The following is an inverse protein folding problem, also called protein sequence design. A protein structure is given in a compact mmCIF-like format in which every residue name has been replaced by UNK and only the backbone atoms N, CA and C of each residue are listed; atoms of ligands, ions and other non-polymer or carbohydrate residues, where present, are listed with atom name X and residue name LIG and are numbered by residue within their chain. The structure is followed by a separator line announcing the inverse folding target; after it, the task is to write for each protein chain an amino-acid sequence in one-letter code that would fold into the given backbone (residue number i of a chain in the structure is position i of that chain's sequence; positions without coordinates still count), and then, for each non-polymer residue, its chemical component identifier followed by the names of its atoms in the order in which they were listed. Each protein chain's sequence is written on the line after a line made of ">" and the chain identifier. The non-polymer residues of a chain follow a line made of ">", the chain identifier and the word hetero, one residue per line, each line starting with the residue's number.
data_IF_790498903732
#
_entry.id   IF_790498903732
#
_cell.length_a   1.000
_cell.length_b   1.000
_cell.length_c   1.000
_cell.angle_alpha   90.00
_cell.angle_beta   90.00
_cell.angle_gamma   90.00
#
_symmetry.space_group_name_H-M   'P 1'
#
loop_
_entity.id
_entity.type
_entity.pdbx_description
1 polymer ?
#
# COMPACT_ATOMS: atom_id res chain seq x y z
N UNK A 1 17.33 -4.47 19.25
CA UNK A 1 16.74 -3.50 18.14
C UNK A 1 17.24 -4.32 16.53
N UNK A 2 15.97 -4.87 16.23
CA UNK A 2 16.31 -4.89 14.45
C UNK A 2 16.13 -4.17 13.68
N UNK A 3 16.24 -2.38 14.28
CA UNK A 3 16.77 -1.46 13.08
C UNK A 3 15.42 -1.72 12.00
N UNK A 4 14.90 -2.26 11.88
CA UNK A 4 13.89 -2.24 10.62
C UNK A 4 13.42 -0.68 9.87
N UNK A 5 13.97 -0.40 9.05
CA UNK A 5 13.81 0.48 8.07
C UNK A 5 12.21 0.94 7.43
N UNK A 6 11.68 -0.12 7.18
CA UNK A 6 9.96 -0.30 6.49
C UNK A 6 9.49 -1.51 6.67
N UNK A 7 8.57 -1.27 7.07
CA UNK A 7 7.48 -2.91 6.90
C UNK A 7 6.52 -2.16 5.98
N UNK A 8 6.00 -2.86 5.08
CA UNK A 8 5.40 -3.75 4.19
C UNK A 8 3.99 -4.48 4.83
N UNK A 9 3.02 -3.99 4.44
CA UNK A 9 1.64 -4.96 5.21
C UNK A 9 0.66 -5.21 4.19
N UNK A 10 0.26 -6.37 3.80
CA UNK A 10 -0.50 -7.20 3.24
C UNK A 10 -1.61 -7.97 3.97
N UNK A 11 -2.58 -8.16 3.20
CA UNK A 11 -3.88 -8.70 3.81
C UNK A 11 -4.52 -8.40 4.76
N UNK A 12 -5.34 -7.58 3.99
CA UNK A 12 -6.46 -6.63 4.92
C UNK A 12 -5.54 -4.84 5.43
N UNK A 13 -6.35 -4.40 6.15
CA UNK A 13 -6.04 -2.98 6.77
C UNK A 13 -5.51 -2.80 7.90
N UNK A 14 -4.70 -2.79 8.48
CA UNK A 14 -4.28 -2.80 10.11
C UNK A 14 -4.14 -1.51 10.54
N UNK A 15 -4.88 -0.73 11.64
CA UNK A 15 -4.52 0.71 11.68
C UNK A 15 -3.80 0.44 13.01
N UNK A 16 -3.60 -0.42 14.04
CA UNK A 16 -2.72 -0.60 15.00
C UNK A 16 -1.44 -0.73 14.57
N UNK A 17 -0.93 -1.40 13.41
CA UNK A 17 0.61 -0.67 12.77
C UNK A 17 1.14 0.62 13.11
N UNK A 18 0.52 1.26 12.82
CA UNK A 18 1.08 2.89 12.92
C UNK A 18 0.68 3.24 14.29
N UNK A 19 0.07 2.75 14.91
CA UNK A 19 0.06 2.90 16.75
C UNK A 19 1.78 2.36 17.11
N UNK A 20 1.87 1.16 16.56
CA UNK A 20 2.93 0.26 17.70
C UNK A 20 4.04 0.89 17.05
N UNK A 21 4.20 1.74 15.84
CA UNK A 21 5.41 2.16 15.21
C UNK A 21 5.44 3.56 15.65
N UNK A 22 4.56 4.67 16.21
CA UNK A 22 5.05 6.22 16.53
C UNK A 22 5.99 6.11 17.13
N UNK A 23 6.75 5.66 18.32
CA UNK A 23 8.11 5.90 18.56
C UNK A 23 8.99 5.09 18.30
N UNK A 24 9.31 4.87 16.66
CA UNK A 24 10.38 4.82 16.02
C UNK A 24 10.45 5.20 14.66
N UNK A 25 11.44 4.87 14.33
CA UNK A 25 11.52 5.71 13.00
C UNK A 25 10.82 4.60 11.54
N UNK A 26 10.60 3.73 11.90
CA UNK A 26 10.03 2.30 10.90
C UNK A 26 8.89 2.94 10.01
N UNK A 27 9.37 3.06 8.69
CA UNK A 27 8.06 3.48 8.21
C UNK A 27 7.32 2.34 7.98
N UNK A 28 5.97 2.33 7.84
CA UNK A 28 4.68 1.27 7.19
C UNK A 28 4.12 1.42 5.96
N UNK A 29 4.42 0.85 5.17
CA UNK A 29 3.46 0.85 3.37
C UNK A 29 2.72 0.15 3.41
N UNK A 30 0.78 0.46 3.39
CA UNK A 30 0.39 -0.91 3.16
C UNK A 30 0.37 -1.04 1.48
N UNK A 31 -0.52 -2.40 1.53
CA UNK A 31 -0.54 -2.81 -0.11
C UNK A 31 -1.96 -2.44 -0.17
N UNK A 32 -2.63 -1.32 -0.60
CA UNK A 32 -4.01 -1.64 -0.90
C UNK A 32 -4.32 -1.49 -2.93
N UNK A 33 -5.60 -2.07 -2.30
CA UNK A 33 -6.69 -2.21 -3.93
C UNK A 33 -7.48 -1.48 -3.92
N UNK A 34 -7.84 -0.45 -3.43
CA UNK A 34 -8.61 0.71 -3.56
C UNK A 34 -8.16 2.06 -3.16
N UNK A 35 -8.66 3.19 -3.98
CA UNK A 35 -8.68 4.64 -3.67
C UNK A 35 -9.13 5.06 -1.85
N UNK A 36 -10.10 4.21 -1.39
CA UNK A 36 -10.47 4.48 -0.05
C UNK A 36 -9.43 4.12 1.24
N UNK A 37 -9.21 3.08 0.39
CA UNK A 37 -7.40 1.92 1.51
C UNK A 37 -6.44 2.77 1.50
N UNK A 38 -6.15 3.50 0.08
CA UNK A 38 -5.34 4.19 -0.23
C UNK A 38 -5.33 5.92 0.90
N UNK A 39 -6.51 6.55 0.68
CA UNK A 39 -6.73 7.35 1.37
C UNK A 39 -6.55 7.23 2.50
N UNK A 40 -7.12 6.30 3.29
CA UNK A 40 -6.90 5.51 4.68
C UNK A 40 -5.43 5.54 5.16
N UNK A 41 -4.59 5.42 4.58
CA UNK A 41 -2.98 4.75 4.39
C UNK A 41 -2.38 6.27 4.73
N UNK A 42 -2.46 7.14 3.82
CA UNK A 42 -2.05 9.13 3.66
C UNK A 42 -2.59 9.42 4.87
N UNK A 43 -3.70 9.10 4.75
CA UNK A 43 -4.06 9.62 6.74
C UNK A 43 -3.43 9.43 7.69
N UNK A 44 -2.98 8.36 7.91
CA UNK A 44 -2.99 7.36 9.04
C UNK A 44 -1.17 8.01 9.02
N UNK A 45 -0.18 8.39 7.99
CA UNK A 45 0.95 8.86 7.92
C UNK A 45 1.88 7.61 7.19
N UNK A 46 1.15 6.72 6.32
CA UNK A 46 1.83 6.34 5.44
C UNK A 46 2.64 6.86 4.19
N UNK A 47 4.21 6.80 4.27
CA UNK A 47 5.57 7.71 3.40
C UNK A 47 4.96 7.32 1.59
N UNK A 48 4.07 6.13 1.61
CA UNK A 48 3.76 5.39 0.24
C UNK A 48 2.46 4.34 0.63
N UNK A 49 2.19 3.76 -1.07
CA UNK A 49 1.15 3.30 -0.74
C UNK A 49 1.95 2.10 -1.95
N UNK A 50 1.41 0.46 -1.84
CA UNK A 50 1.39 -0.13 -3.12
C UNK A 50 0.17 -0.58 -3.51
N UNK A 51 -0.23 -0.24 -4.75
CA UNK A 51 -1.67 -0.45 -5.04
C UNK A 51 -1.41 -2.10 -6.00
N UNK A 52 -1.74 -2.53 -5.43
CA UNK A 52 -2.01 -4.18 -6.29
C UNK A 52 -3.48 -4.58 -6.88
N UNK A 53 -3.30 -4.85 -8.06
CA UNK A 53 -4.33 -5.46 -9.18
C UNK A 53 -4.61 -6.86 -9.13
N UNK A 54 -5.56 -7.68 -9.81
CA UNK A 54 -5.43 -8.78 -10.00
C UNK A 54 -4.48 -9.69 -10.90
N UNK A 55 -3.91 -9.00 -11.49
CA UNK A 55 -2.56 -9.18 -11.66
C UNK A 55 -1.58 -10.11 -10.89
N UNK A 56 -1.42 -10.17 -9.54
CA UNK A 56 -0.61 -10.14 -8.24
C UNK A 56 -1.26 -12.18 -8.04
N UNK A 57 -0.08 -12.36 -7.68
CA UNK A 57 -0.30 -13.61 -7.18
C UNK A 57 -0.81 -13.42 -5.43
N UNK A 58 -1.26 -14.76 -4.84
CA UNK A 58 -1.65 -14.63 -3.40
C UNK A 58 -3.31 -14.55 -3.27
N UNK A 59 -3.33 -13.60 -2.09
CA UNK A 59 -4.45 -13.16 -1.86
C UNK A 59 -4.93 -11.65 -2.36
N UNK A 60 -5.84 -11.24 -3.05
CA UNK A 60 -6.25 -10.08 -3.26
C UNK A 60 -7.04 -9.34 -2.96
N UNK A 61 -6.90 -8.21 -2.77
CA UNK A 61 -8.05 -7.06 -2.24
C UNK A 61 -9.39 -7.07 -3.33
N UNK A 62 -8.72 -7.19 -4.80
CA UNK A 62 -9.68 -6.44 -5.71
C UNK A 62 -9.68 -8.07 -6.95
N UNK A 63 -10.35 -7.85 -7.78
CA UNK A 63 -10.83 -8.28 -8.80
C UNK A 63 -10.07 -7.78 -10.41
N UNK A 64 -10.00 -5.86 -10.11
CA UNK A 64 -9.95 -4.87 -11.15
C UNK A 64 -7.68 -5.16 -11.16
N UNK A 65 -7.89 -4.86 -12.68
CA UNK A 65 -6.51 -5.14 -13.36
C UNK A 65 -5.74 -3.82 -12.56
N UNK A 66 -4.33 -3.57 -12.11
CA UNK A 66 -3.82 -2.87 -11.98
C UNK A 66 -3.53 -1.74 -12.73
N UNK A 67 -3.82 -1.91 -14.31
CA UNK A 67 -4.32 -0.34 -14.89
C UNK A 67 -5.18 0.39 -14.64
N UNK A 68 -6.16 -0.44 -14.33
CA UNK A 68 -7.25 0.23 -14.37
C UNK A 68 -7.59 0.65 -12.69
N UNK A 69 -6.85 0.45 -11.51
CA UNK A 69 -7.01 1.17 -10.20
C UNK A 69 -5.38 1.69 -9.63
N UNK A 70 -4.70 1.78 -10.49
CA UNK A 70 -3.41 2.24 -10.33
C UNK A 70 -3.41 3.73 -10.89
N UNK A 71 -4.00 4.80 -12.18
CA UNK A 71 -4.29 5.97 -11.89
C UNK A 71 -4.86 6.37 -11.04
N UNK A 72 -6.19 5.84 -10.94
CA UNK A 72 -7.45 6.13 -9.85
C UNK A 72 -6.65 6.29 -8.46
N UNK A 73 -5.55 5.69 -8.03
CA UNK A 73 -5.02 5.61 -6.70
C UNK A 73 -4.06 6.82 -6.70
N UNK A 74 -3.57 6.88 -7.72
CA UNK A 74 -2.42 7.70 -7.87
C UNK A 74 -3.04 9.12 -7.87
N UNK A 75 -4.09 9.52 -8.51
CA UNK A 75 -4.99 10.77 -8.36
C UNK A 75 -5.66 11.24 -7.23
N UNK A 76 -5.75 10.26 -6.39
CA UNK A 76 -6.42 10.02 -4.99
C UNK A 76 -5.55 10.48 -3.68
N UNK A 77 -4.26 10.30 -3.59
CA UNK A 77 -3.71 10.71 -2.99
C UNK A 77 -1.95 11.42 -3.05
N UNK A 78 -1.06 12.17 -2.28
CA UNK A 78 -0.49 13.22 -2.89
C UNK A 78 1.33 11.92 -2.65
N UNK A 79 0.98 10.95 -1.44
CA UNK A 79 2.41 10.54 -1.60
C UNK A 79 2.09 9.35 -2.34
N UNK A 80 3.93 8.77 -3.04
CA UNK A 80 4.40 8.09 -3.23
C UNK A 80 3.02 6.58 -3.76
N UNK A 81 3.15 5.97 -4.73
CA UNK A 81 2.33 5.00 -5.36
C UNK A 81 3.17 3.74 -6.13
N UNK A 82 3.40 2.69 -5.47
CA UNK A 82 3.78 1.66 -6.00
C UNK A 82 3.36 0.47 -6.88
N UNK A 83 3.25 0.45 -8.39
CA UNK A 83 2.63 0.02 -8.83
C UNK A 83 2.48 -1.74 -8.39
N UNK A 84 1.54 -3.07 -8.34
CA UNK A 84 2.44 -4.68 -8.20
C UNK A 84 0.74 -5.49 -8.67
N UNK A 85 1.42 -6.31 -9.31
CA UNK A 85 0.33 -7.13 -10.16
C UNK A 85 0.87 -6.55 -11.76
N UNK A 86 0.72 -8.19 -12.29
CA UNK A 86 1.18 -8.20 -13.92
C UNK A 86 2.88 -7.71 -14.56
N UNK A 87 3.79 -6.92 -13.49
CA UNK A 87 4.74 -6.05 -14.13
C UNK A 87 5.66 -7.01 -14.38
N UNK A 88 6.46 -7.33 -15.49
CA UNK A 88 7.30 -8.31 -15.51
C UNK A 88 9.09 -7.70 -16.29
N UNK A 89 8.67 -6.33 -17.02
CA UNK A 89 9.50 -5.74 -17.79
C UNK A 89 9.58 -4.62 -17.70
N UNK A 90 10.43 -3.90 -18.18
CA UNK A 90 10.32 -2.13 -18.60
C UNK A 90 10.98 -1.72 -19.44
#
# INVERSE_FOLDING_TARGET
>A
DEKIDIIFTGAGFSRDIFRWIQDSTTAVVPIVSSVKAARLAEKLGAPAVVAEGSEAGGHLGTDRSIKDILPEIVESVNIPVIAAGGIVDG
#
